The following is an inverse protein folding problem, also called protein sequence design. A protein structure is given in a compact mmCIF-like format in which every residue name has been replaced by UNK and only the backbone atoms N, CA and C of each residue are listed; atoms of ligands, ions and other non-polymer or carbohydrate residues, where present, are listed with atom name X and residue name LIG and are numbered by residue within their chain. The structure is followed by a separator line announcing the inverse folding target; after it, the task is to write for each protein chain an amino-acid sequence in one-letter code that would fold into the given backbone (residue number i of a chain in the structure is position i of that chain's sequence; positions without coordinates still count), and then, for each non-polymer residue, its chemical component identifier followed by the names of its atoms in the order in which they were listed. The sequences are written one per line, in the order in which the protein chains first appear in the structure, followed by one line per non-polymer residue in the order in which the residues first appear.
data_IF_622205573701
#
_entry.id   IF_622205573701
#
_cell.length_a   1.000
_cell.length_b   1.000
_cell.length_c   1.000
_cell.angle_alpha   90.00
_cell.angle_beta   90.00
_cell.angle_gamma   90.00
#
_symmetry.space_group_name_H-M   'P 1'
#
loop_
_entity.id
_entity.type
_entity.pdbx_description
1 polymer ?
#
# COMPACT_ATOMS: atom_id res chain seq x y z
N UNK A 1 -12.79 7.13 1.35
CA UNK A 1 -11.74 7.68 2.34
C UNK A 1 -10.30 6.74 2.22
N UNK A 2 -9.48 7.02 1.93
CA UNK A 2 -8.27 6.36 1.88
C UNK A 2 -7.96 5.10 3.19
N UNK A 3 -8.04 4.25 2.35
CA UNK A 3 -7.58 3.13 3.50
C UNK A 3 -6.37 3.29 4.15
N UNK A 4 -5.86 2.62 5.69
CA UNK A 4 -4.15 2.53 5.38
C UNK A 4 -4.13 0.93 5.99
N UNK A 5 -2.88 0.61 5.94
CA UNK A 5 -2.65 -0.69 6.44
C UNK A 5 -1.68 -0.14 6.86
N UNK A 6 -1.00 -0.12 8.71
CA UNK A 6 0.07 -0.39 9.53
C UNK A 6 0.85 -1.34 9.94
N UNK A 7 -0.35 -2.80 9.92
CA UNK A 7 -0.14 -3.99 10.67
C UNK A 7 -0.83 -4.87 9.83
N UNK A 8 -0.27 -6.42 10.62
CA UNK A 8 -0.93 -7.66 9.85
C UNK A 8 -2.28 -7.60 10.74
N UNK A 9 -3.21 -6.90 12.07
CA UNK A 9 -4.06 -7.04 11.92
C UNK A 9 -5.55 -5.57 11.41
N UNK A 10 -4.22 -5.18 9.97
CA UNK A 10 -5.46 -4.02 9.76
C UNK A 10 -6.04 -5.14 8.43
N UNK A 11 -5.38 -5.88 8.01
CA UNK A 11 -5.99 -7.35 7.00
C UNK A 11 -7.36 -7.33 6.85
N UNK A 12 -7.90 -7.74 8.75
CA UNK A 12 -8.54 -8.11 8.86
C UNK A 12 -10.35 -7.13 9.32
N UNK A 13 -9.70 -5.68 9.19
CA UNK A 13 -10.51 -4.83 8.77
C UNK A 13 -10.98 -4.56 7.80
N UNK A 14 -9.83 -4.45 6.87
CA UNK A 14 -10.07 -4.12 5.06
C UNK A 14 -11.30 -5.37 4.62
N UNK A 15 -10.55 -6.34 4.73
CA UNK A 15 -10.80 -7.94 4.50
C UNK A 15 -12.44 -7.60 4.30
N UNK A 16 -13.45 -7.22 4.67
CA UNK A 16 -14.74 -7.09 4.57
C UNK A 16 -15.10 -6.14 3.57
N UNK A 17 -14.39 -5.24 3.02
CA UNK A 17 -14.88 -4.38 2.18
C UNK A 17 -13.68 -4.93 0.48
N UNK A 18 -12.88 -5.18 0.97
CA UNK A 18 -12.18 -5.49 -0.51
C UNK A 18 -11.95 -6.92 -1.24
N UNK A 19 -11.96 -7.16 -2.37
CA UNK A 19 -12.18 -8.35 -2.83
C UNK A 19 -10.53 -9.32 -2.34
N UNK A 20 -10.61 -10.59 -2.10
CA UNK A 20 -9.89 -11.59 -1.33
C UNK A 20 -8.81 -11.13 -2.33
N UNK A 21 -8.72 -11.51 -3.80
CA UNK A 21 -7.80 -11.10 -4.48
C UNK A 21 -6.50 -10.14 -4.16
N UNK A 22 -7.05 -8.94 -4.02
CA UNK A 22 -6.62 -7.42 -3.62
C UNK A 22 -5.87 -7.57 -2.52
N UNK A 23 -7.27 -8.40 -1.22
CA UNK A 23 -6.08 -8.25 -0.02
C UNK A 23 -4.96 -8.96 0.53
N UNK A 24 -4.83 -10.81 -0.59
CA UNK A 24 -3.81 -11.22 -1.13
C UNK A 24 -2.91 -10.50 -1.20
N UNK A 25 -2.99 -9.98 -2.72
CA UNK A 25 -1.37 -9.48 -3.00
C UNK A 25 -1.06 -8.03 -1.83
N UNK A 26 -2.08 -7.42 -1.41
CA UNK A 26 -1.58 -6.25 -0.45
C UNK A 26 -0.76 -7.19 1.20
N UNK A 27 -1.22 -8.33 1.37
CA UNK A 27 -0.36 -9.01 2.22
C UNK A 27 0.77 -9.30 1.85
N UNK A 28 1.16 -9.62 0.66
CA UNK A 28 2.41 -10.28 -0.31
C UNK A 28 3.11 -9.01 0.22
N UNK A 29 2.76 -7.54 -0.53
CA UNK A 29 3.86 -6.73 -0.49
C UNK A 29 3.81 -6.28 0.90
N UNK A 30 2.82 -6.45 2.39
CA UNK A 30 3.15 -5.38 3.58
C UNK A 30 4.38 -6.59 4.28
N UNK A 31 4.47 -7.56 3.75
CA UNK A 31 5.18 -8.93 4.04
C UNK A 31 6.63 -8.75 3.60
N UNK A 32 6.88 -8.35 2.14
CA UNK A 32 7.82 -7.67 1.61
C UNK A 32 8.34 -6.83 2.16
N UNK A 33 7.95 -5.75 2.80
CA UNK A 33 8.06 -4.62 3.68
C UNK A 33 8.60 -4.76 4.95
N UNK A 34 7.98 -6.03 5.99
CA UNK A 34 8.64 -6.64 7.04
C UNK A 34 9.66 -7.27 6.70
N UNK A 35 9.98 -7.87 5.64
CA UNK A 35 11.21 -8.97 5.41
C UNK A 35 12.53 -7.56 5.41
N UNK A 36 11.79 -6.53 4.76
CA UNK A 36 12.91 -5.34 4.27
C UNK A 36 13.05 -4.37 5.88
N UNK A 37 12.36 -3.94 6.62
CA UNK A 37 12.29 -3.08 7.81
C UNK A 37 11.97 -3.43 9.16
N UNK A 38 11.89 -4.83 8.83
CA UNK A 38 11.75 -5.50 10.44
C UNK A 38 13.37 -5.87 10.95
N UNK A 39 13.50 -5.43 12.47
CA UNK A 39 14.52 -5.59 13.15
C UNK A 39 14.44 -7.12 13.62
N UNK A 40 13.59 -8.02 14.01
CA UNK A 40 13.89 -9.26 14.03
C UNK A 40 12.09 -9.42 14.97
N UNK A 41 11.92 -8.30 15.07
CA UNK A 41 10.14 -8.94 15.58
C UNK A 41 9.71 -9.81 15.10
N UNK A 42 8.79 -10.16 15.59
CA UNK A 42 7.31 -10.77 15.43
C UNK A 42 6.36 -10.08 13.88
N UNK A 43 6.15 -10.63 13.13
CA UNK A 43 4.87 -9.95 12.40
C UNK A 43 3.97 -9.51 13.14
N UNK A 44 3.17 -10.20 13.76
CA UNK A 44 2.22 -9.97 14.61
C UNK A 44 2.21 -8.53 15.33
N UNK A 45 3.61 -8.14 15.46
CA UNK A 45 4.21 -6.88 16.27
C UNK A 45 4.06 -5.99 15.20
N UNK A 46 4.90 -6.01 14.09
CA UNK A 46 5.49 -5.20 13.23
C UNK A 46 4.13 -4.18 13.24
N UNK A 47 4.54 -2.87 12.72
CA UNK A 47 4.23 -1.34 12.81
C UNK A 47 5.10 -0.84 11.63
N UNK A 48 4.64 -0.83 10.47
CA UNK A 48 5.38 0.29 9.63
C UNK A 48 5.07 1.89 9.80
N UNK A 49 6.08 2.78 10.03
CA UNK A 49 6.03 3.63 10.62
C UNK A 49 5.08 4.83 9.59
N UNK A 50 4.10 5.69 10.24
CA UNK A 50 3.16 6.70 9.44
C UNK A 50 3.42 6.67 8.09
N UNK A 51 4.70 7.08 7.73
CA UNK A 51 5.51 7.88 6.35
C UNK A 51 5.77 5.93 5.76
N UNK A 52 6.02 5.44 5.86
CA UNK A 52 6.03 3.92 5.06
C UNK A 52 4.59 3.22 4.79
N UNK A 53 3.62 3.36 5.86
CA UNK A 53 2.18 2.57 5.97
C UNK A 53 1.46 3.20 4.45
N UNK A 54 1.23 1.75 3.87
CA UNK A 54 0.48 1.35 2.54
C UNK A 54 -0.74 2.44 2.73
N UNK A 55 -1.31 2.83 1.53
CA UNK A 55 -2.16 3.32 1.16
C UNK A 55 -2.86 3.15 0.29
N UNK A 56 -4.55 3.08 0.20
CA UNK A 56 -5.58 2.25 -0.71
C UNK A 56 -6.14 3.46 -0.86
N UNK A 57 -6.05 3.65 -1.83
CA UNK A 57 -7.09 5.25 -2.77
C UNK A 57 -7.97 4.47 -3.11
N UNK A 58 -9.24 5.07 -2.93
CA UNK A 58 -10.95 4.13 -3.20
C UNK A 58 -11.13 4.71 -4.49
N UNK A 59 -10.97 6.44 -4.78
CA UNK A 59 -11.57 7.34 -5.47
C UNK A 59 -10.41 7.98 -6.81
N UNK A 60 -10.69 7.42 -7.48
CA UNK A 60 -9.59 7.94 -8.63
C UNK A 60 -9.47 9.97 -8.59
N UNK A 61 -10.39 10.48 -7.78
CA UNK A 61 -10.41 11.98 -7.31
C UNK A 61 -8.56 12.36 -6.41
N UNK A 62 -8.55 10.94 -5.47
CA UNK A 62 -7.57 10.90 -4.24
C UNK A 62 -6.16 10.52 -5.24
N UNK A 63 -6.19 9.30 -6.72
CA UNK A 63 -5.46 9.23 -7.38
C UNK A 63 -4.62 10.62 -8.02
N UNK A 64 -5.69 11.60 -8.93
CA UNK A 64 -5.51 12.54 -9.03
C UNK A 64 -4.89 13.58 -8.53
N UNK A 65 -5.20 13.58 -7.16
CA UNK A 65 -4.51 14.26 -5.92
C UNK A 65 -2.90 14.24 -5.93
N UNK A 66 -3.13 13.00 -5.37
CA UNK A 66 -1.66 12.36 -5.96
C UNK A 66 -0.66 12.68 -6.47
N UNK A 67 -0.89 12.12 -7.78
CA UNK A 67 -0.16 12.41 -9.00
C UNK A 67 0.62 13.70 -9.81
N UNK A 68 -0.95 15.00 -9.09
CA UNK A 68 -0.07 16.91 -9.30
C UNK A 68 1.01 16.82 -8.84
N UNK A 69 1.41 16.16 -7.95
CA UNK A 69 2.77 16.13 -6.88
C UNK A 69 4.25 15.39 -7.82
N UNK A 70 4.27 15.94 -9.01
CA UNK A 70 5.23 14.91 -9.68
C UNK A 70 6.19 14.70 -9.70
N UNK A 71 6.85 15.83 -8.42
CA UNK A 71 8.29 16.09 -7.97
C UNK A 71 8.35 14.88 -7.59
N UNK A 72 7.04 14.25 -6.39
CA UNK A 72 7.59 13.27 -5.37
C UNK A 72 7.03 11.74 -6.07
N UNK A 73 6.69 11.52 -7.41
CA UNK A 73 6.91 10.86 -7.55
C UNK A 73 7.96 9.58 -8.20
N UNK A 74 8.23 8.62 -7.24
CA UNK A 74 9.32 7.82 -7.59
C UNK A 74 8.78 6.80 -8.73
N UNK A 75 7.85 6.04 -8.69
CA UNK A 75 7.23 5.08 -10.04
C UNK A 75 5.71 5.26 -10.10
N UNK A 76 5.41 4.60 -10.99
CA UNK A 76 3.91 4.25 -10.84
C UNK A 76 3.84 3.02 -12.00
N UNK A 77 3.25 1.94 -11.71
CA UNK A 77 3.62 0.85 -12.25
C UNK A 77 2.23 -0.11 -12.13
N UNK A 78 1.75 -0.78 -12.91
CA UNK A 78 0.93 -1.77 -13.41
C UNK A 78 0.62 -3.25 -12.90
N UNK A 79 0.43 -3.81 -11.67
CA UNK A 79 0.27 -4.99 -11.47
C UNK A 79 -1.17 -5.71 -12.05
N UNK A 80 -0.73 -6.55 -12.82
CA UNK A 80 -2.10 -7.20 -13.23
C UNK A 80 -2.56 -8.79 -12.40
N UNK A 81 -3.09 -8.19 -11.60
CA UNK A 81 -4.14 -9.97 -11.20
C UNK A 81 -4.53 -10.61 -12.03
N UNK A 82 -5.38 -11.55 -11.78
CA UNK A 82 -6.01 -12.34 -12.37
C UNK A 82 -7.65 -11.36 -12.40
N UNK A 83 -8.09 -10.84 -11.73
CA UNK A 83 -9.53 -9.95 -12.20
C UNK A 83 -9.62 -8.54 -12.04
N UNK A 84 -8.09 -8.22 -11.25
CA UNK A 84 -7.83 -6.83 -11.90
C UNK A 84 -6.81 -6.13 -11.81
N UNK A 85 -6.35 -4.73 -12.52
CA UNK A 85 -5.36 -3.82 -12.49
C UNK A 85 -4.86 -3.05 -11.22
N UNK A 86 -3.67 -3.22 -10.67
CA UNK A 86 -3.73 -1.90 -9.55
C UNK A 86 -2.76 -1.26 -10.21
N UNK A 87 -2.60 -0.25 -9.67
CA UNK A 87 -1.86 0.43 -9.95
C UNK A 87 -1.06 0.88 -8.43
N UNK A 88 0.34 0.59 -8.65
CA UNK A 88 1.45 0.66 -7.42
C UNK A 88 2.28 1.60 -7.62
N UNK A 89 2.06 2.48 -6.57
CA UNK A 89 2.40 3.98 -6.69
C UNK A 89 3.26 4.20 -5.63
N UNK A 90 5.10 4.92 -6.06
CA UNK A 90 6.22 4.66 -4.92
C UNK A 90 5.63 6.50 -5.14
N UNK A 91 6.02 7.27 -3.77
CA UNK A 91 5.77 8.48 -3.65
C UNK A 91 7.03 8.55 -2.52
N UNK A 92 7.71 9.16 -2.80
CA UNK A 92 8.74 9.80 -1.55
C UNK A 92 8.46 10.76 -0.88
N UNK A 93 8.94 9.79 0.65
CA UNK A 93 8.33 10.37 1.93
C UNK A 93 9.79 10.57 2.94
N UNK A 94 9.96 11.77 2.99
CA UNK A 94 11.24 12.08 3.79
C UNK A 94 12.43 11.50 3.23
N UNK A 95 13.56 10.35 3.79
CA UNK A 95 14.46 9.60 2.99
C UNK A 95 13.42 8.14 2.55
N UNK A 96 12.63 7.74 2.37
CA UNK A 96 12.27 6.58 2.04
C UNK A 96 10.98 6.87 0.96
N UNK A 97 10.29 5.88 0.60
CA UNK A 97 9.37 5.27 -0.09
C UNK A 97 7.80 4.85 0.68
N UNK A 98 7.08 6.03 0.15
CA UNK A 98 5.47 5.37 0.67
C UNK A 98 4.69 4.53 -0.27
N UNK A 99 3.93 3.82 -0.28
CA UNK A 99 3.58 3.01 -1.02
C UNK A 99 1.84 3.42 -1.45
N UNK A 100 1.31 3.58 -2.21
CA UNK A 100 -0.13 4.04 -2.90
C UNK A 100 -0.63 3.03 -3.50
N UNK A 101 -2.06 2.25 -3.47
CA UNK A 101 -2.50 1.56 -3.87
C UNK A 101 -3.73 1.82 -4.60
N UNK A 102 -3.99 1.84 -6.07
CA UNK A 102 -5.31 1.84 -6.45
C UNK A 102 -5.61 1.11 -7.58
N UNK A 103 -7.08 0.36 -7.32
CA UNK A 103 -7.49 -0.47 -8.29
C UNK A 103 -8.23 0.24 -9.40
N UNK A 104 -7.39 -0.15 -10.44
CA UNK A 104 -8.20 0.76 -11.98
C UNK A 104 -9.41 0.16 -12.74
#
# INVERSE_FOLDING_TARGET
MMKKIQRLKDFKTIGGELSKELVKYLEEEFFGLYEYLSNGEKVEDFILPSYQAMIILEKEEELNQLIQNSMELEFMEEDYLKEMVILRIGMRSWDDIQLFYYKK
#
